data_IF_027994177153
#
_entry.id   IF_027994177153
#
_cell.length_a   1.000
_cell.length_b   1.000
_cell.length_c   1.000
_cell.angle_alpha   90.00
_cell.angle_beta   90.00
_cell.angle_gamma   90.00
#
_symmetry.space_group_name_H-M   'P 1'
#
loop_
_entity.id
_entity.type
_entity.pdbx_description
1 polymer ?
#
# COMPACT_ATOMS: atom_id res chain seq x y z
N UNK A 1 37.32 -39.18 -14.32
CA UNK A 1 37.42 -38.07 -14.60
C UNK A 1 36.18 -37.78 -14.18
N UNK A 2 36.28 -36.69 -13.08
CA UNK A 2 35.57 -35.38 -12.37
C UNK A 2 35.52 -34.27 -13.40
N UNK A 3 34.52 -34.52 -14.31
CA UNK A 3 34.09 -33.07 -15.45
C UNK A 3 33.87 -31.74 -14.19
N UNK A 4 34.56 -31.31 -13.81
CA UNK A 4 34.14 -29.88 -13.73
C UNK A 4 34.30 -28.87 -14.33
N UNK A 5 32.71 -28.80 -14.15
CA UNK A 5 31.37 -27.84 -14.35
C UNK A 5 32.86 -26.37 -14.55
N UNK A 6 33.04 -25.94 -15.90
CA UNK A 6 33.31 -24.86 -16.38
C UNK A 6 32.51 -24.23 -15.50
N UNK A 7 32.98 -23.02 -14.10
CA UNK A 7 32.55 -21.77 -13.79
C UNK A 7 32.11 -21.18 -14.66
N UNK A 8 30.85 -20.29 -15.36
CA UNK A 8 30.49 -19.32 -16.25
C UNK A 8 31.49 -18.67 -15.71
N UNK A 9 32.56 -18.34 -16.85
CA UNK A 9 33.44 -17.27 -16.87
C UNK A 9 32.40 -16.15 -16.35
N UNK A 10 33.60 -14.98 -15.33
CA UNK A 10 32.81 -14.03 -14.84
C UNK A 10 32.36 -12.82 -15.81
N UNK A 11 33.00 -12.49 -17.25
CA UNK A 11 32.28 -11.57 -18.01
C UNK A 11 31.09 -12.50 -18.45
N UNK A 12 30.97 -13.59 -18.59
CA UNK A 12 30.01 -14.08 -19.34
C UNK A 12 28.86 -14.19 -18.53
N UNK A 13 28.95 -14.48 -16.81
CA UNK A 13 28.06 -14.42 -16.43
C UNK A 13 27.81 -13.06 -15.89
N UNK A 14 28.67 -12.15 -15.88
CA UNK A 14 27.60 -10.24 -15.97
C UNK A 14 27.41 -10.06 -17.03
N UNK A 15 26.99 -10.55 -18.11
CA UNK A 15 26.28 -10.40 -19.40
C UNK A 15 25.18 -10.82 -19.33
N UNK A 16 25.21 -12.43 -18.63
CA UNK A 16 23.92 -12.99 -18.14
C UNK A 16 22.58 -12.25 -17.67
N UNK A 17 23.42 -11.77 -15.89
CA UNK A 17 22.30 -11.23 -15.28
C UNK A 17 22.28 -10.02 -15.64
N UNK A 18 23.08 -9.11 -16.83
CA UNK A 18 22.48 -7.90 -16.93
C UNK A 18 20.82 -7.49 -17.64
N UNK A 19 20.80 -8.99 -18.96
CA UNK A 19 19.68 -9.54 -19.76
C UNK A 19 18.88 -10.13 -19.05
N UNK A 20 18.83 -10.95 -17.26
CA UNK A 20 17.81 -11.41 -16.77
C UNK A 20 17.33 -10.60 -16.01
N UNK A 21 15.98 -11.51 -15.98
CA UNK A 21 14.63 -10.11 -15.18
C UNK A 21 14.91 -10.23 -13.85
N UNK A 22 14.59 -8.75 -13.18
CA UNK A 22 15.15 -8.52 -11.71
C UNK A 22 14.87 -9.69 -10.84
N UNK A 23 13.54 -10.15 -10.58
CA UNK A 23 13.14 -11.31 -9.93
C UNK A 23 13.68 -12.44 -10.47
N UNK A 24 14.33 -12.95 -11.30
CA UNK A 24 14.78 -14.03 -11.38
C UNK A 24 16.34 -13.80 -10.93
N UNK A 25 17.13 -12.69 -11.09
CA UNK A 25 17.89 -12.48 -10.34
C UNK A 25 18.29 -12.62 -9.05
N UNK A 26 16.91 -11.87 -8.59
CA UNK A 26 16.95 -12.09 -6.75
C UNK A 26 17.00 -13.84 -6.33
N UNK A 27 16.15 -14.58 -7.21
CA UNK A 27 15.83 -15.72 -7.16
C UNK A 27 17.28 -16.67 -7.35
N UNK A 28 17.93 -16.08 -7.95
CA UNK A 28 18.97 -17.21 -8.32
C UNK A 28 20.36 -16.59 -7.27
N UNK A 29 20.54 -15.39 -7.36
CA UNK A 29 21.34 -14.65 -5.55
C UNK A 29 21.18 -15.19 -4.19
N UNK A 30 19.74 -15.14 -4.27
CA UNK A 30 19.46 -16.29 -2.98
C UNK A 30 19.49 -17.48 -2.61
N UNK A 31 19.54 -18.20 -3.66
CA UNK A 31 20.36 -19.61 -4.15
C UNK A 31 21.41 -20.48 -3.88
N UNK A 32 21.87 -19.32 -4.57
CA UNK A 32 23.59 -19.50 -5.08
C UNK A 32 24.18 -17.98 -4.51
N UNK A 33 24.94 -18.45 -2.88
CA UNK A 33 25.23 -17.38 -2.89
C UNK A 33 26.77 -16.92 -3.27
N UNK A 34 27.21 -17.50 -3.86
CA UNK A 34 28.83 -17.52 -4.63
C UNK A 34 28.94 -16.16 -5.88
N UNK A 35 27.06 -16.17 -6.39
CA UNK A 35 27.09 -15.33 -7.36
C UNK A 35 26.62 -13.81 -6.98
N UNK A 36 26.41 -13.27 -5.30
CA UNK A 36 25.74 -12.31 -5.25
C UNK A 36 26.69 -10.97 -5.28
N UNK A 37 27.98 -11.19 -5.05
CA UNK A 37 28.46 -9.72 -5.26
C UNK A 37 28.70 -9.76 -6.65
N UNK A 38 28.63 -10.63 -7.61
CA UNK A 38 28.63 -9.87 -9.20
C UNK A 38 27.48 -9.77 -9.41
N UNK A 39 26.13 -10.31 -8.95
CA UNK A 39 24.46 -9.95 -9.29
C UNK A 39 24.79 -8.51 -8.85
N UNK A 40 24.79 -8.06 -7.57
CA UNK A 40 24.89 -7.02 -7.05
C UNK A 40 26.04 -5.31 -7.93
N UNK A 41 26.86 -6.12 -8.46
CA UNK A 41 27.97 -5.03 -9.36
C UNK A 41 26.94 -4.79 -10.48
N UNK A 42 26.56 -5.98 -10.78
CA UNK A 42 25.42 -5.66 -12.36
C UNK A 42 24.69 -5.03 -12.65
N UNK A 43 24.40 -3.55 -13.33
CA UNK A 43 22.88 -2.90 -13.06
C UNK A 43 21.76 -3.47 -13.26
N UNK A 44 21.12 -3.20 -12.35
CA UNK A 44 20.05 -4.00 -11.81
C UNK A 44 18.60 -2.59 -12.84
N UNK A 45 18.25 -3.18 -13.66
CA UNK A 45 16.79 -2.72 -14.74
C UNK A 45 15.51 -2.52 -14.70
N UNK A 46 14.78 -2.03 -14.04
CA UNK A 46 13.55 -2.78 -13.65
C UNK A 46 12.27 -1.60 -14.63
N UNK A 47 11.36 -2.35 -15.47
CA UNK A 47 10.16 -1.52 -16.10
C UNK A 47 9.26 -0.60 -15.01
N UNK A 48 8.93 -1.35 -14.27
CA UNK A 48 8.35 -0.74 -12.79
C UNK A 48 8.57 -0.97 -11.63
N UNK A 49 8.78 -0.07 -10.83
CA UNK A 49 8.60 -0.22 -9.51
C UNK A 49 8.29 0.34 -8.53
N UNK A 50 7.15 -0.49 -7.78
CA UNK A 50 6.04 0.18 -7.10
C UNK A 50 6.81 0.09 -5.69
N UNK A 51 7.02 1.06 -4.51
CA UNK A 51 7.53 0.76 -3.07
C UNK A 51 6.40 1.10 -2.44
N UNK A 52 5.25 0.00 -1.74
CA UNK A 52 4.50 0.36 -1.08
C UNK A 52 4.36 0.15 0.52
N UNK A 53 3.58 0.68 1.45
CA UNK A 53 3.63 0.49 2.71
C UNK A 53 4.79 -0.67 3.10
N UNK A 54 3.95 -2.48 2.78
CA UNK A 54 4.17 -3.43 3.48
C UNK A 54 4.52 -4.31 2.10
N UNK A 55 4.50 -4.24 1.11
CA UNK A 55 4.10 -4.10 -0.27
C UNK A 55 5.29 -3.90 -1.48
N UNK A 56 5.98 -4.30 -2.12
CA UNK A 56 6.97 -4.34 -3.14
C UNK A 56 6.50 -5.19 -4.51
N UNK A 57 6.62 -3.98 -5.57
CA UNK A 57 6.26 -4.22 -6.71
C UNK A 57 7.20 -4.27 -7.58
N UNK A 58 7.92 -5.08 -8.58
CA UNK A 58 9.02 -5.23 -9.25
C UNK A 58 8.43 -5.75 -10.56
N UNK A 59 8.15 -4.99 -11.71
CA UNK A 59 7.49 -5.42 -12.80
C UNK A 59 6.07 -6.02 -12.34
N UNK A 60 6.10 -7.23 -13.11
CA UNK A 60 4.85 -7.76 -12.54
C UNK A 60 4.58 -8.73 -10.99
N UNK A 61 5.86 -8.81 -10.78
CA UNK A 61 6.17 -9.72 -9.21
C UNK A 61 5.43 -8.55 -7.62
N UNK A 62 4.82 -9.21 -7.58
CA UNK A 62 4.50 -8.81 -6.02
C UNK A 62 5.16 -9.27 -4.56
N UNK A 63 5.76 -8.44 -3.90
CA UNK A 63 5.73 -8.96 -2.53
C UNK A 63 5.42 -8.41 -1.75
N UNK A 64 4.41 -8.80 -0.92
CA UNK A 64 3.63 -8.44 0.47
C UNK A 64 3.91 -9.48 1.55
N UNK A 65 4.51 -8.35 2.37
CA UNK A 65 4.10 -8.72 4.00
C UNK A 65 3.44 -8.60 4.82
N UNK A 66 2.79 -9.43 5.48
CA UNK A 66 1.53 -9.15 6.33
C UNK A 66 2.03 -10.36 7.50
N UNK A 67 0.70 -9.55 8.76
CA UNK A 67 1.00 -10.98 9.51
C UNK A 67 0.06 -11.48 9.64
N UNK A 68 0.40 -13.04 9.77
CA UNK A 68 -0.54 -14.15 9.58
C UNK A 68 -1.14 -14.74 11.03
N UNK A 69 -2.44 -14.78 11.24
CA UNK A 69 -3.28 -15.42 12.42
C UNK A 69 -3.28 -16.57 12.50
N UNK A 70 -2.26 -17.71 13.46
CA UNK A 70 -2.54 -19.06 13.21
C UNK A 70 -3.25 -19.32 14.63
N UNK A 71 -4.72 -19.30 14.14
CA UNK A 71 -5.92 -19.75 15.15
C UNK A 71 -5.74 -21.04 15.66
N UNK A 72 -5.92 -21.36 16.83
CA UNK A 72 -5.45 -22.66 17.81
C UNK A 72 -7.01 -23.28 18.00
N UNK A 73 -7.88 -22.81 17.19
CA UNK A 73 -8.92 -23.50 17.16
C UNK A 73 -9.88 -23.41 15.05
N UNK A 74 -10.62 -24.40 14.90
CA UNK A 74 -11.31 -23.97 13.76
C UNK A 74 -12.10 -22.90 13.33
N UNK A 75 -12.60 -22.58 14.56
CA UNK A 75 -13.66 -21.13 14.30
C UNK A 75 -13.02 -20.13 14.31
N UNK A 76 -12.59 -20.02 12.93
CA UNK A 76 -11.81 -18.67 12.54
C UNK A 76 -13.17 -18.00 11.99
N UNK A 77 -12.51 -16.60 12.19
CA UNK A 77 -13.82 -15.70 11.75
C UNK A 77 -13.52 -15.75 10.24
N UNK A 78 -14.18 -15.31 9.08
CA UNK A 78 -14.10 -15.47 7.71
C UNK A 78 -13.61 -13.85 7.77
N UNK A 79 -13.23 -12.63 8.33
CA UNK A 79 -12.59 -11.75 7.97
C UNK A 79 -11.19 -11.81 8.00
N UNK A 80 -11.32 -12.81 8.85
CA UNK A 80 -9.41 -13.20 9.57
C UNK A 80 -8.85 -14.43 8.18
N UNK A 81 -9.59 -15.00 7.94
CA UNK A 81 -9.46 -16.72 7.00
C UNK A 81 -9.01 -15.52 5.51
N UNK A 82 -9.80 -14.55 5.19
CA UNK A 82 -9.64 -13.83 3.90
C UNK A 82 -8.25 -12.98 4.56
N UNK A 83 -7.95 -12.37 5.73
CA UNK A 83 -7.05 -11.70 5.58
C UNK A 83 -5.95 -12.49 5.30
N UNK A 84 -5.85 -13.73 5.84
CA UNK A 84 -4.50 -14.29 6.26
C UNK A 84 -4.58 -14.69 4.49
N UNK A 85 -5.83 -15.11 4.05
CA UNK A 85 -5.14 -15.46 2.19
C UNK A 85 -4.94 -15.21 1.45
N UNK A 86 -5.31 -13.14 2.28
CA UNK A 86 -5.03 -11.91 0.96
C UNK A 86 -3.52 -11.58 1.40
N UNK A 87 -2.86 -12.43 2.26
CA UNK A 87 -1.30 -11.87 2.56
C UNK A 87 -1.52 -11.71 4.12
N UNK A 88 -2.25 -11.65 4.82
CA UNK A 88 -1.74 -11.25 6.19
C UNK A 88 -2.28 -10.01 6.77
N UNK A 89 -2.05 -9.75 7.82
CA UNK A 89 -2.79 -8.51 8.52
C UNK A 89 -1.98 -7.65 7.93
N UNK A 90 -1.81 -5.91 7.56
CA UNK A 90 -0.70 -5.15 6.61
C UNK A 90 -0.23 -4.18 8.55
N UNK A 91 -0.87 -4.76 9.64
CA UNK A 91 -0.36 -3.88 10.75
C UNK A 91 -0.11 -5.00 11.75
N UNK A 92 0.66 -4.32 12.46
CA UNK A 92 1.34 -5.36 13.62
C UNK A 92 0.06 -5.38 15.07
N UNK A 93 0.03 -6.47 15.50
CA UNK A 93 -0.85 -6.64 16.52
C UNK A 93 -0.03 -6.44 17.91
N UNK A 94 -1.15 -5.72 18.50
CA UNK A 94 -0.74 -5.86 20.23
C UNK A 94 -0.70 -7.26 21.32
N UNK A 95 -1.04 -7.57 22.18
CA UNK A 95 -0.78 -8.68 23.31
C UNK A 95 -2.57 -9.07 23.16
N UNK A 96 -3.06 -8.25 22.90
CA UNK A 96 -4.86 -8.50 22.99
C UNK A 96 -5.19 -9.16 21.56
N UNK A 97 -4.63 -8.35 20.75
CA UNK A 97 -4.67 -8.21 19.24
C UNK A 97 -5.46 -7.19 18.49
N UNK A 98 -4.93 -6.06 19.46
CA UNK A 98 -5.05 -4.41 18.52
C UNK A 98 -4.04 -4.22 17.81
N UNK A 99 -4.90 -3.94 16.00
CA UNK A 99 -4.16 -3.61 15.54
C UNK A 99 -3.45 -2.15 16.21
N UNK A 100 -2.38 -1.70 16.06
CA UNK A 100 -1.08 -0.94 16.17
C UNK A 100 -1.16 -0.04 15.23
N UNK A 101 -1.48 1.43 15.00
CA UNK A 101 -1.40 2.01 13.49
C UNK A 101 -0.01 2.22 13.52
N UNK A 102 0.40 2.34 11.89
CA UNK A 102 1.45 2.52 10.97
C UNK A 102 2.03 4.08 11.77
N UNK A 103 1.38 5.05 12.01
CA UNK A 103 2.60 6.14 12.68
C UNK A 103 3.07 5.85 14.14
N UNK A 104 2.37 4.97 14.52
CA UNK A 104 3.75 4.41 15.68
C UNK A 104 4.65 3.72 15.46
N UNK A 105 5.21 3.06 14.40
CA UNK A 105 6.34 2.49 14.04
C UNK A 105 7.48 3.58 13.93
N UNK A 106 8.55 2.93 14.49
CA UNK A 106 9.75 3.76 14.30
C UNK A 106 10.26 4.06 12.81
N UNK A 107 10.78 5.57 12.78
CA UNK A 107 11.53 5.44 11.93
C UNK A 107 12.67 4.55 11.95
N UNK A 108 13.18 3.98 11.10
CA UNK A 108 14.61 3.44 10.78
C UNK A 108 15.67 4.52 9.69
N UNK A 109 16.94 3.90 10.39
CA UNK A 109 17.86 4.41 9.57
C UNK A 109 17.87 4.72 7.84
N UNK A 110 17.83 5.75 6.54
CA UNK A 110 17.56 5.62 5.48
C UNK A 110 16.14 5.29 4.95
N UNK A 111 15.19 5.37 6.20
CA UNK A 111 13.62 5.48 5.89
C UNK A 111 13.30 7.04 5.19
N UNK A 112 12.25 7.11 4.48
CA UNK A 112 11.84 8.09 3.85
C UNK A 112 10.51 8.31 4.48
N UNK A 113 10.35 9.71 5.36
CA UNK A 113 8.87 10.26 6.09
C UNK A 113 7.75 11.18 5.02
N UNK A 114 6.58 10.65 4.60
CA UNK A 114 6.26 11.56 3.96
C UNK A 114 5.06 12.71 5.51
N UNK A 115 5.64 13.75 5.05
CA UNK A 115 4.33 14.52 5.77
C UNK A 115 3.09 14.22 5.77
N UNK A 116 2.18 13.73 6.26
CA UNK A 116 0.57 13.52 6.62
C UNK A 116 0.08 14.43 7.82
N UNK A 117 -0.95 15.19 7.34
CA UNK A 117 -1.78 15.29 8.39
C UNK A 117 -2.66 14.11 9.15
N UNK A 118 -1.79 12.99 9.84
CA UNK A 118 -2.42 12.71 10.51
C UNK A 118 -3.26 13.13 11.91
N UNK A 119 -4.17 13.55 11.96
CA UNK A 119 -5.15 13.54 13.00
C UNK A 119 -5.41 12.16 13.58
N UNK A 120 -4.17 11.72 14.26
CA UNK A 120 -4.17 10.49 15.24
C UNK A 120 -5.35 11.20 16.39
N UNK A 121 -6.79 10.70 16.19
CA UNK A 121 -7.71 10.85 17.19
C UNK A 121 -7.58 9.64 18.04
N UNK A 122 -6.01 8.92 18.29
CA UNK A 122 -5.79 7.99 19.28
C UNK A 122 -6.39 8.06 20.67
N UNK A 123 -6.96 9.17 20.79
CA UNK A 123 -7.38 9.85 22.74
C UNK A 123 -9.07 8.03 22.74
N UNK A 124 -8.80 7.30 22.97
CA UNK A 124 -9.11 6.71 24.40
C UNK A 124 -10.27 6.63 24.54
N UNK A 125 -11.14 6.82 23.84
CA UNK A 125 -12.89 6.70 24.32
C UNK A 125 -12.75 5.19 24.10
N UNK A 126 -12.90 4.09 25.22
CA UNK A 126 -13.02 3.01 25.39
C UNK A 126 -14.35 2.32 25.25
N UNK A 127 -15.12 3.44 25.63
CA UNK A 127 -16.74 3.02 26.03
C UNK A 127 -17.36 3.18 25.07
N UNK A 128 -16.92 4.60 23.84
CA UNK A 128 -17.31 4.79 22.56
C UNK A 128 -16.58 3.76 21.54
N UNK A 129 -15.95 3.18 21.76
CA UNK A 129 -15.35 2.22 20.80
C UNK A 129 -16.76 0.74 21.45
N UNK A 130 -16.35 0.83 22.22
CA UNK A 130 -17.10 -0.57 22.78
C UNK A 130 -18.60 -0.68 22.04
N UNK A 131 -19.02 0.67 22.69
CA UNK A 131 -20.72 0.75 22.14
C UNK A 131 -20.43 1.53 20.48
N UNK A 132 -19.39 1.83 19.73
CA UNK A 132 -19.67 1.40 18.35
C UNK A 132 -19.52 0.29 17.94
N UNK A 133 -18.75 -0.61 18.71
CA UNK A 133 -18.61 -2.05 17.82
C UNK A 133 -19.93 -2.63 17.89
N UNK A 134 -20.64 -3.07 19.07
CA UNK A 134 -21.97 -2.78 19.81
C UNK A 134 -23.21 -2.74 18.91
N UNK A 135 -23.13 -1.50 18.65
CA UNK A 135 -24.18 -0.70 17.37
C UNK A 135 -24.03 -1.34 15.98
N UNK A 136 -22.72 -1.25 15.63
CA UNK A 136 -22.19 -1.57 14.67
C UNK A 136 -22.44 -3.22 13.95
N UNK A 137 -22.69 -4.12 15.52
CA UNK A 137 -22.86 -5.51 14.76
C UNK A 137 -24.45 -5.49 14.82
N UNK A 138 -25.20 -4.98 15.95
CA UNK A 138 -26.78 -4.62 15.61
C UNK A 138 -27.05 -4.46 14.71
N UNK A 139 -26.68 -3.06 13.72
CA UNK A 139 -27.06 -2.37 12.04
C UNK A 139 -26.53 -3.42 11.39
N UNK A 140 -25.85 -4.14 11.51
CA UNK A 140 -24.83 -5.43 10.29
C UNK A 140 -26.03 -6.70 10.52
N UNK A 141 -26.26 -6.94 11.36
CA UNK A 141 -26.87 -8.34 11.77
C UNK A 141 -28.37 -8.00 11.28
N UNK A 142 -28.68 -6.85 11.37
CA UNK A 142 -30.30 -6.61 10.94
C UNK A 142 -30.48 -6.19 9.18
N UNK A 143 -29.36 -5.44 8.77
CA UNK A 143 -29.20 -5.54 7.81
C UNK A 143 -29.56 -6.61 6.63
N UNK A 144 -28.46 -7.57 7.18
CA UNK A 144 -27.86 -9.35 7.29
C UNK A 144 -29.25 -10.25 6.85
N UNK A 145 -30.20 -9.28 8.11
CA UNK A 145 -31.62 -10.00 8.19
C UNK A 145 -32.64 -9.25 7.40
N UNK A 146 -32.36 -8.53 6.69
CA UNK A 146 -33.00 -7.86 5.44
C UNK A 146 -32.45 -8.27 3.88
N UNK A 147 -31.45 -8.53 4.20
CA UNK A 147 -30.97 -9.07 2.69
C UNK A 147 -31.23 -10.57 2.49
N UNK A 148 -31.60 -11.58 3.65
CA UNK A 148 -31.55 -12.91 3.54
C UNK A 148 -33.84 -12.92 3.30
N UNK A 149 -34.24 -12.08 4.39
CA UNK A 149 -35.54 -11.87 3.93
C UNK A 149 -35.97 -11.39 2.62
N UNK A 150 -35.22 -10.63 1.55
CA UNK A 150 -35.45 -9.77 0.56
C UNK A 150 -35.09 -11.11 -0.86
N UNK A 151 -34.28 -12.33 0.06
CA UNK A 151 -33.75 -13.33 -0.98
C UNK A 151 -35.18 -14.25 -1.17
N UNK A 152 -35.70 -14.49 -0.03
CA UNK A 152 -36.85 -15.29 0.50
C UNK A 152 -38.13 -14.56 -0.44
N UNK A 153 -38.17 -13.25 -0.41
CA UNK A 153 -39.26 -12.83 -0.81
C UNK A 153 -38.89 -12.56 -2.41
N UNK A 154 -37.88 -13.16 -3.16
CA UNK A 154 -37.27 -13.00 -4.48
C UNK A 154 -37.05 -11.81 -5.02
N UNK A 155 -37.33 -10.53 -4.33
CA UNK A 155 -37.01 -9.33 -4.42
C UNK A 155 -35.00 -9.14 -4.40
N UNK A 156 -35.02 -8.55 -5.29
CA UNK A 156 -33.50 -7.96 -5.62
C UNK A 156 -32.86 -6.89 -4.40
N UNK A 157 -31.74 -6.69 -4.20
CA UNK A 157 -31.49 -5.63 -3.95
C UNK A 157 -31.89 -3.95 -4.05
N UNK A 158 -31.45 -4.02 -5.36
CA UNK A 158 -32.25 -2.70 -6.74
C UNK A 158 -33.84 -2.10 -6.18
N UNK A 159 -34.03 -3.44 -6.41
CA UNK A 159 -35.64 -3.17 -5.70
C UNK A 159 -35.88 -2.61 -4.40
N UNK A 160 -35.40 -3.22 -3.44
CA UNK A 160 -35.40 -2.81 -2.47
C UNK A 160 -35.37 -1.34 -2.18
N UNK A 161 -34.14 -0.97 -2.46
CA UNK A 161 -32.83 0.29 -2.73
C UNK A 161 -33.97 1.31 -3.53
N UNK A 162 -34.81 0.98 -4.60
CA UNK A 162 -35.59 1.82 -5.13
C UNK A 162 -36.98 2.04 -4.52
N UNK A 163 -37.48 1.11 -3.99
CA UNK A 163 -38.81 0.70 -3.33
C UNK A 163 -38.91 2.22 -1.74
N UNK A 164 -40.05 2.69 -1.31
CA UNK A 164 -40.49 3.09 -0.39
C UNK A 164 -39.87 2.35 0.97
N UNK A 165 -39.19 2.95 1.49
CA UNK A 165 -38.24 2.97 2.58
C UNK A 165 -39.41 2.85 4.19
N UNK A 166 -39.00 2.06 5.00
CA UNK A 166 -39.26 2.48 6.66
C UNK A 166 -37.97 3.69 7.15
N UNK A 167 -38.37 4.42 8.20
CA UNK A 167 -36.73 4.78 9.23
C UNK A 167 -35.91 3.58 9.36
N UNK A 168 -36.32 2.29 9.83
CA UNK A 168 -35.50 1.24 9.90
C UNK A 168 -34.58 1.24 8.77
N UNK A 169 -35.54 0.98 7.98
CA UNK A 169 -34.59 0.43 6.36
C UNK A 169 -33.98 1.46 5.95
N UNK A 170 -33.87 3.06 6.40
CA UNK A 170 -33.47 3.85 6.10
C UNK A 170 -32.28 3.82 6.79
N UNK A 171 -31.92 3.23 8.29
CA UNK A 171 -30.52 3.15 8.68
C UNK A 171 -29.79 1.63 8.44
N UNK A 172 -30.31 0.98 7.64
CA UNK A 172 -29.55 -0.23 7.06
C UNK A 172 -28.89 -0.06 5.79
N UNK A 173 -30.01 1.29 5.07
CA UNK A 173 -29.64 0.86 3.64
C UNK A 173 -27.90 0.77 2.88
N UNK A 174 -27.14 1.76 3.57
CA UNK A 174 -25.60 1.97 3.20
C UNK A 174 -25.24 0.59 2.84
N UNK A 175 -25.63 -0.32 4.40
CA UNK A 175 -25.28 -1.71 4.90
C UNK A 175 -25.59 -2.78 3.65
N UNK A 176 -27.02 -2.73 3.34
CA UNK A 176 -27.91 -3.50 3.01
C UNK A 176 -27.07 -3.25 1.29
N UNK A 177 -26.87 -2.48 0.62
CA UNK A 177 -26.36 -2.14 -0.53
C UNK A 177 -24.71 -2.80 -0.66
N UNK A 178 -24.19 -3.15 0.42
CA UNK A 178 -22.75 -4.36 0.75
C UNK A 178 -23.07 -5.60 0.10
N UNK A 179 -24.20 -6.21 0.05
CA UNK A 179 -24.55 -7.47 -0.13
C UNK A 179 -23.86 -8.43 0.74
N UNK A 180 -24.87 -9.94 1.11
CA UNK A 180 -24.22 -10.37 2.05
C UNK A 180 -22.86 -10.59 2.15
N UNK A 181 -21.98 -10.77 1.43
CA UNK A 181 -20.63 -11.37 1.83
C UNK A 181 -19.83 -10.54 2.95
N UNK A 182 -20.00 -8.94 2.40
CA UNK A 182 -19.41 -8.07 2.44
C UNK A 182 -19.99 -7.95 4.22
N UNK A 183 -21.37 -7.55 4.36
CA UNK A 183 -21.88 -7.25 5.37
C UNK A 183 -21.80 -8.66 6.59
N UNK A 184 -21.11 -9.93 6.27
CA UNK A 184 -20.71 -11.24 6.85
C UNK A 184 -19.24 -10.44 7.66
N UNK A 185 -18.63 -10.05 6.61
CA UNK A 185 -17.28 -9.90 6.96
C UNK A 185 -16.86 -8.18 7.79
N UNK A 186 -18.12 -7.34 7.80
CA UNK A 186 -17.92 -6.58 8.53
C UNK A 186 -18.53 -6.61 10.24
N UNK A 187 -19.63 -7.64 10.15
CA UNK A 187 -19.62 -8.22 11.56
C UNK A 187 -18.63 -9.06 12.03
N UNK A 188 -18.19 -10.03 11.53
CA UNK A 188 -17.18 -10.38 11.75
C UNK A 188 -15.89 -9.67 12.60
N UNK A 189 -15.88 -8.74 11.78
CA UNK A 189 -14.58 -7.61 12.06
C UNK A 189 -14.75 -6.73 13.58
N UNK A 190 -16.16 -6.16 13.76
CA UNK A 190 -16.97 -5.87 14.70
C UNK A 190 -16.58 -6.52 15.78
N UNK A 191 -16.93 -8.08 15.67
CA UNK A 191 -16.79 -9.38 16.82
C UNK A 191 -15.46 -9.18 17.15
N UNK A 192 -14.74 -8.98 16.34
CA UNK A 192 -13.08 -9.68 16.24
C UNK A 192 -12.47 -8.21 17.65
N UNK A 193 -13.34 -7.00 16.90
CA UNK A 193 -12.77 -5.96 17.76
C UNK A 193 -13.59 -5.99 19.32
N UNK A 194 -14.53 -6.69 19.28
CA UNK A 194 -14.85 -7.07 20.70
C UNK A 194 -14.11 -8.28 21.60
N UNK A 195 -14.06 -8.85 20.05
CA UNK A 195 -12.93 -9.89 21.68
C UNK A 195 -11.45 -9.37 22.05
N UNK A 196 -11.14 -8.60 21.59
CA UNK A 196 -9.71 -7.58 21.45
C UNK A 196 -9.95 -7.02 23.00
N UNK A 197 -11.18 -6.06 23.20
CA UNK A 197 -11.40 -5.46 24.22
C UNK A 197 -11.77 -6.65 25.43
N UNK A 198 -12.55 -7.70 24.67
CA UNK A 198 -12.49 -8.33 25.77
C UNK A 198 -11.15 -9.53 26.60
N UNK A 199 -10.57 -10.02 25.50
CA UNK A 199 -8.93 -10.24 25.91
C UNK A 199 -7.96 -9.37 26.83
N UNK A 200 -8.32 -7.81 26.26
CA UNK A 200 -7.19 -6.98 27.28
C UNK A 200 -8.31 -6.95 28.34
N UNK A 201 -9.66 -6.72 28.24
CA UNK A 201 -10.29 -6.78 30.20
C UNK A 201 -10.07 -7.32 30.80
N UNK A 202 -9.74 -8.88 30.53
CA UNK A 202 -9.34 -10.50 31.50
C UNK A 202 -8.23 -10.31 31.61
N UNK A 203 -7.30 -9.60 30.45
CA UNK A 203 -5.73 -10.05 30.53
C UNK A 203 -5.25 -11.56 29.83
N UNK A 204 -6.13 -11.78 28.67
CA UNK A 204 -5.98 -13.11 28.59
C UNK A 204 -5.74 -12.90 26.50
N UNK A 205 -4.46 -14.32 27.06
CA UNK A 205 -4.05 -13.98 24.93
C UNK A 205 -5.17 -14.64 24.40
N UNK A 206 -5.12 -13.96 22.79
CA UNK A 206 -6.09 -13.92 22.11
C UNK A 206 -5.82 -15.85 21.68
N UNK A 207 -6.93 -16.16 20.62
CA UNK A 207 -6.45 -18.04 20.32
C UNK A 207 -6.16 -17.85 18.99
N UNK A 208 -4.81 -17.06 19.32
CA UNK A 208 -4.30 -17.21 18.13
C UNK A 208 -2.52 -17.28 18.38
N UNK A 209 -1.55 -17.48 17.45
CA UNK A 209 -0.14 -17.41 17.17
C UNK A 209 -0.31 -16.26 16.24
N UNK A 210 0.35 -15.38 16.21
CA UNK A 210 1.44 -14.55 15.00
C UNK A 210 2.41 -14.84 14.07
N UNK A 211 2.50 -15.06 13.36
CA UNK A 211 3.44 -15.22 12.31
C UNK A 211 3.64 -13.96 11.06
N UNK A 212 5.01 -14.17 10.69
CA UNK A 212 5.29 -13.31 9.59
C UNK A 212 5.04 -13.85 8.40
N UNK A 213 4.09 -13.41 7.26
CA UNK A 213 4.17 -14.15 6.09
C UNK A 213 4.10 -13.06 4.86
N UNK A 214 5.54 -13.88 4.05
CA UNK A 214 5.36 -13.31 2.83
C UNK A 214 4.67 -14.44 1.67
N UNK A 215 3.97 -13.23 0.68
CA UNK A 215 3.03 -13.63 0.02
C UNK A 215 3.88 -13.34 -1.51
N UNK A 216 4.48 -14.01 -2.27
CA UNK A 216 5.14 -13.50 -3.61
C UNK A 216 4.03 -13.46 -4.23
N UNK A 217 3.50 -13.06 -5.26
CA UNK A 217 2.54 -13.46 -6.10
C UNK A 217 3.10 -13.02 -7.85
N UNK A 218 2.95 -13.80 -8.40
CA UNK A 218 3.06 -13.55 -10.32
C UNK A 218 2.02 -14.23 -10.91
N UNK A 219 1.36 -13.26 -11.56
CA UNK A 219 0.32 -13.52 -12.58
C UNK A 219 -1.13 -13.95 -11.51
N UNK A 220 -1.52 -15.64 -11.57
CA UNK A 220 -2.41 -16.37 -10.78
C UNK A 220 -1.88 -17.30 -9.57
N UNK A 221 -0.28 -17.05 -9.79
CA UNK A 221 0.16 -17.79 -9.17
C UNK A 221 0.87 -17.14 -7.44
N UNK A 222 0.45 -17.62 -7.03
CA UNK A 222 0.61 -16.75 -5.31
C UNK A 222 1.07 -18.33 -4.14
N UNK A 223 2.90 -17.94 -4.35
CA UNK A 223 3.05 -18.52 -3.31
C UNK A 223 3.64 -17.76 -1.74
N UNK A 224 3.36 -18.85 -0.94
CA UNK A 224 3.10 -17.96 0.86
C UNK A 224 4.49 -18.69 1.58
N UNK A 225 4.99 -18.10 2.65
CA UNK A 225 6.32 -18.30 3.15
C UNK A 225 5.63 -17.88 4.41
N UNK A 226 5.64 -18.60 5.52
CA UNK A 226 5.37 -17.87 6.95
C UNK A 226 6.92 -18.12 7.64
N UNK A 227 7.07 -17.17 8.60
CA UNK A 227 8.06 -16.89 9.47
C UNK A 227 7.59 -16.90 10.94
N UNK A 228 8.65 -17.60 12.05
CA UNK A 228 8.25 -16.93 13.13
C UNK A 228 8.01 -15.71 13.50
N UNK A 229 7.25 -14.79 14.48
CA UNK A 229 7.09 -13.27 14.50
C UNK A 229 7.84 -12.79 15.73
N UNK A 230 9.47 -13.09 15.20
CA UNK A 230 10.73 -12.75 15.63
C UNK A 230 10.86 -10.78 15.49
N UNK A 231 9.80 -10.47 14.46
CA UNK A 231 10.17 -9.05 14.06
C UNK A 231 8.91 -8.24 13.99
N UNK A 232 9.11 -7.36 14.37
CA UNK A 232 7.37 -6.49 13.37
C UNK A 232 7.65 -5.90 11.84
N UNK A 233 6.43 -5.94 11.43
CA UNK A 233 5.99 -6.55 9.71
C UNK A 233 7.13 -4.70 9.35
N UNK A 234 7.15 -3.84 9.77
CA UNK A 234 8.19 -2.99 9.14
C UNK A 234 9.47 -3.09 9.60
N UNK A 235 9.78 -4.20 10.20
CA UNK A 235 11.72 -4.32 10.65
C UNK A 235 11.20 -5.27 9.10
N UNK A 236 10.74 -6.34 8.79
CA UNK A 236 10.64 -7.50 8.17
C UNK A 236 10.59 -7.01 6.60
N UNK A 237 9.71 -5.85 6.29
CA UNK A 237 9.92 -4.51 5.30
C UNK A 237 11.05 -4.49 4.30
N UNK A 238 11.25 -3.27 5.85
CA UNK A 238 12.76 -2.92 5.58
C UNK A 238 13.93 -4.25 5.01
N UNK A 239 14.19 -5.41 6.14
CA UNK A 239 15.15 -6.06 5.83
C UNK A 239 14.73 -7.01 4.12
N UNK A 240 13.23 -6.85 3.99
CA UNK A 240 13.22 -7.30 2.64
C UNK A 240 13.95 -6.44 1.59
N UNK A 241 13.40 -5.07 1.36
CA UNK A 241 14.08 -4.09 0.71
C UNK A 241 15.31 -3.96 0.82
N UNK A 242 16.68 -4.47 1.54
CA UNK A 242 17.80 -4.39 1.58
C UNK A 242 18.30 -5.87 1.11
N UNK A 243 17.78 -7.16 1.29
CA UNK A 243 17.83 -8.08 0.20
C UNK A 243 17.65 -7.81 -1.21
N UNK A 244 16.55 -6.90 -1.51
CA UNK A 244 16.44 -6.72 -2.90
C UNK A 244 17.35 -5.59 -3.55
N UNK A 245 17.40 -4.50 -2.72
CA UNK A 245 17.92 -3.30 -3.70
C UNK A 245 19.67 -2.98 -3.04
N UNK A 246 19.61 -3.32 -1.24
CA UNK A 246 21.05 -2.99 -1.24
C UNK A 246 22.19 -3.02 -1.69
N UNK A 247 23.65 -2.13 -1.37
CA UNK A 247 24.39 -2.56 -1.67
C UNK A 247 24.18 -2.44 -3.46
N UNK A 248 23.77 -1.60 -3.84
CA UNK A 248 24.10 -0.98 -5.42
C UNK A 248 24.19 0.30 -5.99
N UNK A 249 25.26 0.51 -6.50
CA UNK A 249 25.07 2.37 -6.53
C UNK A 249 23.70 3.42 -6.65
N UNK A 250 23.32 2.42 -8.21
CA UNK A 250 21.77 3.23 -8.07
C UNK A 250 21.29 2.01 -8.93
N UNK A 251 19.87 2.01 -8.98
CA UNK A 251 19.22 0.94 -9.65
C UNK A 251 18.88 1.97 -11.15
N UNK A 252 18.11 1.37 -11.62
CA UNK A 252 17.71 1.61 -13.27
C UNK A 252 16.16 1.43 -13.02
N UNK A 253 15.08 2.57 -13.22
CA UNK A 253 14.15 2.27 -13.05
C UNK A 253 13.47 2.94 -14.54
N UNK A 254 12.39 2.09 -15.09
CA UNK A 254 11.94 3.23 -16.08
C UNK A 254 10.75 3.97 -15.34
N UNK A 255 9.63 3.44 -14.72
CA UNK A 255 8.60 3.88 -13.42
C UNK A 255 8.47 3.61 -12.29
N UNK A 256 9.25 4.70 -11.56
CA UNK A 256 9.00 4.59 -10.32
C UNK A 256 7.79 5.24 -9.58
N UNK A 257 7.19 4.77 -8.65
CA UNK A 257 6.24 5.12 -8.04
C UNK A 257 5.83 4.48 -6.78
N UNK A 258 5.30 5.11 -5.71
CA UNK A 258 4.63 4.45 -4.06
C UNK A 258 3.57 5.38 -3.84
N UNK A 259 2.66 4.09 -3.71
CA UNK A 259 0.87 4.69 -2.51
C UNK A 259 1.50 4.71 -1.55
N UNK A 260 2.65 4.56 -1.06
CA UNK A 260 2.47 4.54 0.54
C UNK A 260 2.10 6.36 1.44
N UNK A 261 1.22 6.25 2.52
CA UNK A 261 1.49 7.05 2.74
C UNK A 261 2.23 7.98 4.29
N UNK A 262 2.57 7.37 4.62
CA UNK A 262 3.47 7.07 6.06
C UNK A 262 5.14 7.78 5.73
N UNK A 263 5.33 6.41 5.37
CA UNK A 263 6.53 5.66 5.65
C UNK A 263 7.25 5.12 4.61
N UNK A 264 8.17 5.90 3.71
CA UNK A 264 8.82 4.18 2.63
C UNK A 264 10.31 3.91 3.14
N UNK A 265 9.96 2.35 3.51
CA UNK A 265 11.51 1.62 4.12
C UNK A 265 12.29 1.17 3.11
N UNK A 266 13.23 2.32 2.89
CA UNK A 266 14.41 1.49 1.74
C UNK A 266 15.74 1.50 2.66
N UNK A 267 16.65 1.13 1.93
CA UNK A 267 17.93 0.56 2.37
C UNK A 267 18.90 1.32 2.28
N UNK A 268 19.47 1.85 3.31
CA UNK A 268 20.03 3.31 3.20
C UNK A 268 21.26 3.19 1.87
N UNK A 269 21.25 4.70 1.90
CA UNK A 269 21.57 4.91 0.46
C UNK A 269 21.09 4.51 -1.08
N UNK A 270 20.26 4.01 -0.59
CA UNK A 270 19.46 3.63 -2.20
C UNK A 270 19.52 5.12 -2.77
N UNK A 271 19.56 4.81 -3.77
CA UNK A 271 19.32 5.54 -5.28
C UNK A 271 19.32 5.17 -6.52
N UNK A 272 18.15 5.95 -7.14
CA UNK A 272 17.22 5.81 -8.31
C UNK A 272 17.26 6.62 -9.24
N UNK A 273 17.78 6.13 -10.73
CA UNK A 273 17.33 6.46 -11.72
C UNK A 273 16.75 6.57 -12.36
N UNK A 274 15.18 7.16 -12.81
CA UNK A 274 14.00 6.78 -13.21
C UNK A 274 13.94 8.08 -14.47
N UNK A 275 13.20 6.97 -15.39
CA UNK A 275 12.97 7.74 -16.83
C UNK A 275 11.04 8.65 -16.43
N UNK A 276 10.41 8.19 -15.31
CA UNK A 276 9.21 8.39 -15.18
C UNK A 276 9.06 8.30 -13.38
N UNK A 277 8.17 9.35 -12.54
CA UNK A 277 8.02 8.78 -11.08
C UNK A 277 6.61 9.60 -10.75
N UNK A 278 6.09 8.46 -10.68
CA UNK A 278 4.76 9.25 -9.73
C UNK A 278 4.44 9.03 -8.32
N UNK A 279 3.59 9.99 -7.56
CA UNK A 279 3.27 9.93 -6.43
C UNK A 279 2.53 11.30 -6.17
N UNK A 280 2.13 10.80 -4.65
CA UNK A 280 1.48 11.97 -4.10
C UNK A 280 2.20 13.53 -3.91
N UNK A 281 1.06 14.65 -3.94
CA UNK A 281 2.27 15.88 -3.97
C UNK A 281 2.94 15.69 -2.71
N UNK A 282 2.71 15.48 -1.84
CA UNK A 282 3.83 15.48 -0.26
C UNK A 282 4.52 13.99 -0.33
N UNK A 283 4.88 13.63 -1.18
CA UNK A 283 5.97 12.33 -1.36
C UNK A 283 7.14 13.46 -2.60
N UNK A 284 6.71 14.09 -3.41
CA UNK A 284 7.13 14.87 -4.86
C UNK A 284 8.89 15.09 -3.85
N UNK A 285 8.81 16.15 -2.59
CA UNK A 285 10.57 16.49 -2.21
C UNK A 285 10.86 15.25 -1.98
N UNK A 286 10.38 14.68 -0.73
CA UNK A 286 11.09 13.34 -0.51
C UNK A 286 11.75 12.32 -1.52
N UNK A 287 10.82 12.08 -2.49
CA UNK A 287 11.81 11.10 -3.15
C UNK A 287 12.93 12.03 -4.06
N UNK A 288 13.10 12.92 -3.92
CA UNK A 288 14.01 14.03 -4.95
C UNK A 288 15.77 13.45 -3.75
N UNK A 289 15.19 12.80 -2.56
CA UNK A 289 16.61 12.22 -1.24
C UNK A 289 16.98 11.08 -2.09
N UNK A 290 16.43 10.49 -2.99
CA UNK A 290 16.59 9.14 -3.46
C UNK A 290 17.01 9.24 -5.02
N UNK A 291 16.58 9.93 -5.65
CA UNK A 291 16.60 10.20 -7.55
C UNK A 291 17.81 10.36 -7.59
N UNK A 292 18.54 10.14 -8.42
CA UNK A 292 19.77 10.09 -9.33
C UNK A 292 19.50 11.42 -10.12
N UNK A 293 20.06 12.86 -9.40
CA UNK A 293 19.97 14.00 -10.07
C UNK A 293 20.91 14.08 -11.21
N UNK A 294 21.71 13.15 -11.47
CA UNK A 294 22.39 13.16 -12.95
C UNK A 294 22.09 13.17 -14.20
N UNK A 295 20.42 12.64 -14.13
CA UNK A 295 19.54 12.93 -15.84
C UNK A 295 18.26 13.31 -15.31
N UNK A 296 18.00 14.25 -16.31
CA UNK A 296 16.76 14.71 -16.36
C UNK A 296 15.40 13.70 -16.22
N UNK A 297 14.55 13.73 -15.77
CA UNK A 297 13.14 13.32 -15.67
C UNK A 297 12.45 13.63 -16.57
N UNK A 298 12.11 12.51 -17.56
CA UNK A 298 11.30 12.94 -18.55
C UNK A 298 9.83 12.95 -18.04
N UNK A 299 9.14 12.30 -17.10
CA UNK A 299 7.93 12.25 -16.84
C UNK A 299 7.92 12.78 -15.48
N UNK A 300 7.21 13.34 -14.91
CA UNK A 300 6.86 13.34 -13.23
C UNK A 300 5.04 13.66 -13.36
N UNK A 301 4.94 12.73 -12.71
CA UNK A 301 3.23 12.53 -12.14
C UNK A 301 2.91 12.63 -11.03
N UNK A 302 2.08 13.78 -10.81
CA UNK A 302 1.59 14.40 -9.22
C UNK A 302 0.36 14.08 -9.06
N UNK A 303 -0.56 13.17 -8.23
CA UNK A 303 -1.33 12.88 -7.35
C UNK A 303 -1.91 14.09 -6.74
N UNK A 304 -2.63 15.38 -6.92
CA UNK A 304 -2.74 16.15 -6.18
C UNK A 304 -3.58 16.55 -4.68
N UNK A 305 -3.49 15.89 -4.21
CA UNK A 305 -4.51 15.45 -2.35
C UNK A 305 -4.93 16.31 -1.24
N UNK A 306 -3.31 16.53 -1.30
CA UNK A 306 -3.49 17.35 0.20
C UNK A 306 -3.04 18.84 -0.14
N UNK A 307 -3.44 19.92 0.86
CA UNK A 307 -3.65 21.33 0.49
C UNK A 307 -2.36 21.83 0.65
N UNK A 308 -1.90 21.23 1.07
CA UNK A 308 -0.35 22.14 1.99
C UNK A 308 0.92 21.59 1.38
N UNK A 309 1.70 20.69 0.98
CA UNK A 309 2.41 19.88 0.80
C UNK A 309 2.94 19.66 -0.49
N UNK A 310 2.68 20.56 -1.87
CA UNK A 310 3.42 20.56 -3.03
C UNK A 310 4.75 22.33 -3.28
N UNK A 311 5.48 21.95 -3.01
CA UNK A 311 6.15 23.02 -3.53
C UNK A 311 6.48 22.85 -5.14
N UNK A 312 5.74 23.59 -5.95
CA UNK A 312 6.06 23.42 -7.48
C UNK A 312 7.29 24.13 -7.72
N UNK A 313 7.97 25.00 -7.09
CA UNK A 313 9.74 25.67 -7.11
C UNK A 313 10.69 24.73 -7.01
N UNK A 314 10.20 23.42 -6.31
CA UNK A 314 11.33 22.27 -6.25
C UNK A 314 12.30 21.79 -7.61
N UNK A 315 13.24 21.83 -7.19
CA UNK A 315 13.97 21.17 -8.24
C UNK A 315 13.93 20.36 -9.17
N UNK A 316 13.11 19.10 -8.95
CA UNK A 316 12.82 17.72 -9.43
C UNK A 316 11.68 18.18 -10.48
N UNK A 317 10.69 19.35 -10.00
CA UNK A 317 9.62 19.54 -10.90
C UNK A 317 9.96 20.60 -11.66
N UNK A 318 10.93 21.51 -11.78
CA UNK A 318 11.29 22.53 -12.72
C UNK A 318 12.46 21.71 -13.57
N UNK A 319 13.08 20.32 -13.31
CA UNK A 319 14.17 20.07 -13.91
C UNK A 319 13.21 18.83 -14.80
N UNK A 320 12.31 18.28 -14.63
CA UNK A 320 11.15 17.72 -15.33
C UNK A 320 11.34 18.15 -16.81
N UNK A 321 11.45 17.23 -17.65
CA UNK A 321 10.63 17.63 -19.02
C UNK A 321 9.34 17.52 -19.23
N UNK A 322 8.66 16.85 -18.41
CA UNK A 322 7.04 16.94 -18.77
C UNK A 322 6.52 16.82 -17.45
N UNK A 323 5.47 17.28 -17.19
CA UNK A 323 5.05 17.47 -15.43
C UNK A 323 3.45 17.40 -15.91
N UNK A 324 3.26 16.11 -15.34
CA UNK A 324 1.13 15.89 -15.51
C UNK A 324 0.67 15.74 -13.87
N UNK A 325 -0.48 16.35 -13.39
CA UNK A 325 -1.07 16.63 -12.44
C UNK A 325 -2.00 16.01 -12.27
N UNK A 326 -2.83 15.15 -11.78
CA UNK A 326 -4.36 14.70 -11.27
C UNK A 326 -4.33 15.17 -10.08
N UNK A 327 -6.19 15.87 -10.07
CA UNK A 327 -6.63 16.26 -8.58
C UNK A 327 -8.00 15.81 -9.15
N UNK A 328 -8.80 16.37 -7.65
CA UNK A 328 -10.14 16.29 -7.62
C UNK A 328 -11.05 17.55 -7.51
N UNK A 329 -11.82 17.65 -8.39
CA UNK A 329 -12.92 19.16 -8.76
C UNK A 329 -12.75 19.74 -7.25
N UNK A 330 -12.88 19.26 -6.19
CA UNK A 330 -12.85 20.03 -5.09
C UNK A 330 -11.76 20.49 -4.83
N UNK A 331 -10.51 20.74 -5.10
CA UNK A 331 -9.21 20.71 -4.86
C UNK A 331 -8.51 21.71 -5.91
N UNK A 332 -9.47 21.66 -6.94
CA UNK A 332 -8.97 22.58 -8.33
C UNK A 332 -9.12 24.44 -7.91
N UNK A 333 -9.48 24.82 -6.67
CA UNK A 333 -8.91 26.25 -6.88
C UNK A 333 -8.18 26.43 -5.77
N UNK A 334 -7.47 25.15 -5.61
CA UNK A 334 -5.88 25.33 -4.69
C UNK A 334 -4.98 25.14 -5.59
N UNK A 335 -4.85 23.94 -6.23
CA UNK A 335 -3.82 23.64 -7.42
C UNK A 335 -3.97 24.76 -8.20
N UNK A 336 -4.79 25.78 -8.52
CA UNK A 336 -4.71 26.83 -9.11
C UNK A 336 -3.79 28.09 -8.66
N UNK A 337 -4.02 27.82 -7.64
CA UNK A 337 -2.78 28.87 -6.64
C UNK A 337 -1.93 28.44 -6.66
N UNK A 338 -1.47 27.60 -6.74
CA UNK A 338 0.10 26.80 -6.40
C UNK A 338 0.86 26.89 -7.82
N UNK A 339 0.15 26.69 -9.21
CA UNK A 339 0.03 26.44 -10.58
C UNK A 339 0.56 28.38 -10.55
N UNK A 340 0.39 29.30 -9.86
CA UNK A 340 1.03 30.32 -9.91
C UNK A 340 2.68 30.35 -10.11
N UNK A 341 3.60 29.35 -9.17
CA UNK A 341 4.77 29.44 -8.14
C UNK A 341 5.13 28.18 -9.74
N UNK A 342 4.83 27.66 -10.77
CA UNK A 342 5.42 26.20 -11.26
C UNK A 342 5.85 26.78 -12.92
N UNK A 343 7.24 26.85 -12.80
CA UNK A 343 8.06 27.43 -13.46
C UNK A 343 8.57 26.10 -15.17
N UNK A 344 7.96 25.09 -14.85
CA UNK A 344 8.01 24.13 -15.77
C UNK A 344 7.15 24.35 -17.04
N UNK A 345 7.43 24.18 -18.19
CA UNK A 345 7.00 24.82 -19.32
C UNK A 345 6.36 23.71 -20.34
N UNK A 346 5.92 22.55 -19.79
CA UNK A 346 5.35 21.08 -20.47
C UNK A 346 4.69 20.82 -19.21
N UNK A 347 3.27 20.63 -18.76
CA UNK A 347 1.99 20.78 -17.65
C UNK A 347 1.04 20.49 -18.67
N UNK A 348 0.67 19.00 -17.71
CA UNK A 348 -0.50 18.41 -18.38
C UNK A 348 -1.55 18.38 -17.08
N UNK A 349 -2.64 19.19 -16.77
CA UNK A 349 -3.56 18.84 -16.05
C UNK A 349 -5.08 18.12 -16.19
N UNK A 350 -5.38 17.12 -15.31
CA UNK A 350 -6.52 15.97 -15.65
C UNK A 350 -6.94 16.07 -14.35
N UNK A 351 -8.68 16.53 -14.26
CA UNK A 351 -9.65 15.67 -13.52
C UNK A 351 -10.27 14.61 -12.97
N UNK A 352 -10.04 14.24 -11.86
CA UNK A 352 -10.48 12.69 -11.84
C UNK A 352 -11.82 12.50 -11.87
N UNK A 353 -12.38 11.63 -12.56
CA UNK A 353 -14.43 11.58 -13.14
C UNK A 353 -15.02 11.83 -12.43
N UNK A 354 -14.55 11.77 -10.52
CA UNK A 354 -16.02 11.48 -9.73
C UNK A 354 -16.63 13.27 -9.27
N UNK A 355 -16.25 14.19 -10.61
CA UNK A 355 -17.42 15.23 -10.69
C UNK A 355 -17.36 15.73 -12.26
N UNK A 356 -18.16 15.59 -13.03
CA UNK A 356 -17.41 16.39 -14.32
C UNK A 356 -17.05 18.10 -13.83
N UNK A 357 -15.95 18.59 -14.79
CA UNK A 357 -15.39 19.79 -14.57
C UNK A 357 -16.19 20.42 -15.03
N UNK A 358 -16.91 21.23 -14.72
CA UNK A 358 -17.47 22.61 -15.35
C UNK A 358 -16.70 23.64 -16.64
N UNK A 359 -16.92 24.30 -17.01
CA UNK A 359 -16.14 25.23 -17.76
C UNK A 359 -15.86 25.95 -16.97
N UNK A 360 -16.26 26.84 -15.76
CA UNK A 360 -15.85 27.27 -14.96
C UNK A 360 -14.40 26.97 -14.02
N UNK A 361 -14.60 25.39 -13.90
CA UNK A 361 -13.12 24.69 -13.08
C UNK A 361 -12.16 24.85 -13.98
N UNK A 362 -12.82 24.91 -15.54
CA UNK A 362 -11.11 24.75 -16.55
C UNK A 362 -10.84 26.26 -16.13
N UNK A 363 -11.59 27.55 -16.54
CA UNK A 363 -10.97 28.73 -16.33
C UNK A 363 -10.26 29.16 -15.15
N UNK A 364 -10.91 28.43 -14.09
CA UNK A 364 -10.34 29.46 -12.88
C UNK A 364 -8.68 28.17 -13.26
N UNK A 365 -8.35 27.12 -13.35
CA UNK A 365 -7.19 26.74 -13.50
C UNK A 365 -6.19 27.29 -14.55
N UNK A 366 -6.57 28.02 -15.88
CA UNK A 366 -6.40 28.83 -16.87
C UNK A 366 -5.66 29.99 -15.75
N UNK A 367 -6.56 30.96 -14.85
CA UNK A 367 -6.34 31.84 -14.25
C UNK A 367 -5.39 31.96 -12.75
N UNK A 368 -5.60 30.96 -12.61
CA UNK A 368 -4.15 30.57 -11.47
C UNK A 368 -2.91 31.22 -11.48
#
# INVERSE_FOLDING_TARGET
MVSHSIPMGYESLKSVLLHTDPNLRFKLSQRIPKIRLTEKAVPLRIESLSLNGFESVINSQTYRLGVYRHYHTEDIPMSIKRENNEGGSRVDLDQYGFMIPIPFNPILTGDILFHTKITIDLQRDREGREQHYQNSVRRYEAALAKINELEREGKTIEEFLAGPMTDEDQRIRDVVKLGTEQTQMWIDEFRSGLLSLHYRRHRIAPPFTCFLQLTIIQGDVKKIQRYEYNHKIYEATKKLNEILFANRPVIIVNQFQSATAYVLRIPIGLKISANSVYGYNNQIVPFSSILDSSRTLRRLDIHFVEDDFLNFQHSLVKSAEKVSICTFKAKINMLARSLRTLENQQVEITVDRMGNPTAIDYFRLMHG
#
